data_IF_508093685730
#
_entry.id   IF_508093685730
#
_cell.length_a   1.000
_cell.length_b   1.000
_cell.length_c   1.000
_cell.angle_alpha   90.00
_cell.angle_beta   90.00
_cell.angle_gamma   90.00
#
_symmetry.space_group_name_H-M   'P 1'
#
loop_
_entity.id
_entity.type
_entity.pdbx_description
1 polymer ?
#
# COMPACT_ATOMS: atom_id res chain seq x y z
N UNK A 1 12.47 30.83 -27.05
CA UNK A 1 13.16 30.69 -25.43
C UNK A 1 11.32 30.24 -24.48
N UNK A 2 11.47 30.46 -23.35
CA UNK A 2 11.15 29.65 -22.37
C UNK A 2 9.85 31.29 -21.97
N UNK A 3 9.07 31.42 -22.43
CA UNK A 3 8.13 32.54 -22.49
C UNK A 3 6.93 32.62 -21.71
N UNK A 4 6.82 31.35 -20.92
CA UNK A 4 5.72 31.22 -20.24
C UNK A 4 5.28 31.78 -18.73
N UNK A 5 4.13 32.33 -18.20
CA UNK A 5 4.08 32.99 -17.33
C UNK A 5 3.04 32.29 -16.03
N UNK A 6 2.63 32.79 -15.05
CA UNK A 6 1.99 32.33 -14.27
C UNK A 6 0.34 32.46 -14.92
N UNK A 7 -0.33 33.21 -15.15
CA UNK A 7 -0.95 33.79 -16.66
C UNK A 7 -1.38 32.48 -17.49
N UNK A 8 -0.31 32.02 -18.18
CA UNK A 8 -0.23 30.93 -19.12
C UNK A 8 -0.54 29.53 -18.14
N UNK A 9 -0.60 29.16 -17.30
CA UNK A 9 -0.38 28.27 -16.28
C UNK A 9 -2.26 28.21 -15.99
N UNK A 10 -2.70 29.38 -15.76
CA UNK A 10 -4.01 29.30 -15.44
C UNK A 10 -5.05 29.33 -16.60
N UNK A 11 -4.55 29.75 -17.87
CA UNK A 11 -4.53 29.72 -19.41
C UNK A 11 -4.96 28.03 -19.79
N UNK A 12 -3.66 27.28 -19.68
CA UNK A 12 -3.55 25.94 -19.42
C UNK A 12 -4.25 25.05 -18.97
N UNK A 13 -4.80 25.24 -17.30
CA UNK A 13 -5.83 25.24 -16.58
C UNK A 13 -7.28 25.10 -16.76
N UNK A 14 -7.69 26.09 -17.61
CA UNK A 14 -8.92 26.46 -18.47
C UNK A 14 -9.25 25.35 -19.44
N UNK A 15 -7.89 25.42 -20.37
CA UNK A 15 -8.18 24.47 -21.17
C UNK A 15 -8.06 23.17 -21.25
N UNK A 16 -7.80 22.56 -20.27
CA UNK A 16 -7.92 21.45 -19.70
C UNK A 16 -9.06 20.48 -18.76
N UNK A 17 -10.09 22.14 -18.34
CA UNK A 17 -11.05 22.09 -17.85
C UNK A 17 -11.88 22.43 -18.97
N UNK A 18 -11.85 22.74 -19.99
CA UNK A 18 -13.00 22.62 -21.20
C UNK A 18 -12.43 21.28 -21.97
N UNK A 19 -11.62 20.21 -22.00
CA UNK A 19 -11.51 19.01 -22.08
C UNK A 19 -12.19 18.02 -21.67
N UNK A 20 -12.68 18.33 -20.20
CA UNK A 20 -13.34 17.50 -19.64
C UNK A 20 -12.61 16.13 -19.15
N UNK A 21 -11.66 16.28 -19.73
CA UNK A 21 -10.82 14.66 -19.38
C UNK A 21 -10.24 14.74 -17.70
N UNK A 22 -9.87 15.57 -17.57
CA UNK A 22 -8.69 15.92 -16.44
C UNK A 22 -9.23 15.92 -14.79
N UNK A 23 -9.59 15.67 -14.05
CA UNK A 23 -10.00 16.07 -12.14
C UNK A 23 -9.12 17.21 -12.37
N UNK A 24 -9.79 18.21 -11.22
CA UNK A 24 -9.45 19.08 -10.56
C UNK A 24 -7.94 18.59 -9.65
N UNK A 25 -7.80 17.68 -8.96
CA UNK A 25 -7.01 17.34 -7.82
C UNK A 25 -6.05 16.34 -8.59
N UNK A 26 -6.18 16.06 -10.10
CA UNK A 26 -5.14 15.84 -10.83
C UNK A 26 -4.37 15.79 -11.25
N UNK A 27 -4.41 17.54 -11.64
CA UNK A 27 -3.34 18.34 -12.06
C UNK A 27 -1.72 18.61 -11.46
N UNK A 28 -2.11 18.15 -10.19
CA UNK A 28 -0.84 18.44 -9.18
C UNK A 28 0.55 17.69 -10.13
N UNK A 29 0.90 16.59 -11.13
CA UNK A 29 1.74 16.07 -11.04
C UNK A 29 1.58 17.10 -12.74
N UNK A 30 0.92 17.67 -13.19
CA UNK A 30 1.05 18.32 -14.65
C UNK A 30 2.00 19.48 -14.36
N UNK A 31 1.24 20.51 -12.71
CA UNK A 31 2.31 21.58 -12.27
C UNK A 31 3.65 21.29 -12.41
N UNK A 32 3.81 20.00 -11.74
CA UNK A 32 4.96 19.60 -11.00
C UNK A 32 6.10 19.14 -12.34
N UNK A 33 5.82 18.79 -13.31
CA UNK A 33 6.39 18.88 -14.57
C UNK A 33 6.80 20.08 -14.91
N UNK A 34 5.51 20.80 -15.06
CA UNK A 34 6.45 21.85 -15.59
C UNK A 34 7.00 22.83 -14.81
N UNK A 35 7.33 23.10 -13.66
CA UNK A 35 7.88 23.69 -12.60
C UNK A 35 9.71 22.51 -12.62
N UNK A 36 9.68 21.15 -12.81
CA UNK A 36 10.69 20.53 -12.92
C UNK A 36 11.25 20.86 -14.18
N UNK A 37 10.66 20.83 -15.40
CA UNK A 37 11.07 21.48 -16.62
C UNK A 37 12.10 22.92 -16.51
N UNK A 38 11.19 23.67 -15.64
CA UNK A 38 11.76 25.45 -15.69
C UNK A 38 13.42 25.39 -14.68
N UNK A 39 13.11 24.03 -13.99
CA UNK A 39 13.89 24.11 -12.58
C UNK A 39 15.47 23.33 -13.22
N UNK A 40 15.12 22.39 -14.59
CA UNK A 40 16.08 21.99 -15.25
C UNK A 40 16.93 22.93 -16.26
N UNK A 41 16.14 24.15 -16.55
CA UNK A 41 16.66 25.33 -17.14
C UNK A 41 16.84 26.08 -16.14
N UNK A 42 17.05 26.16 -15.36
CA UNK A 42 17.79 26.81 -14.06
C UNK A 42 16.67 28.60 -14.10
N UNK A 43 15.82 28.48 -14.83
CA UNK A 43 14.50 29.33 -14.12
C UNK A 43 13.59 29.34 -12.62
N UNK A 44 13.14 30.00 -12.45
CA UNK A 44 12.01 30.19 -11.86
C UNK A 44 10.80 29.08 -11.75
N UNK A 45 9.93 28.13 -11.29
CA UNK A 45 8.75 27.70 -11.32
C UNK A 45 7.87 28.87 -11.56
N UNK A 46 6.75 28.39 -12.49
CA UNK A 46 5.58 29.35 -12.90
C UNK A 46 4.49 28.31 -12.26
N UNK A 47 4.34 27.42 -12.62
CA UNK A 47 3.02 26.71 -11.99
C UNK A 47 2.62 26.59 -10.57
N UNK A 48 3.00 27.51 -10.09
CA UNK A 48 2.97 28.11 -8.48
C UNK A 48 2.04 29.25 -7.63
N UNK A 49 2.01 29.23 -6.68
CA UNK A 49 1.52 30.45 -6.08
C UNK A 49 -0.03 30.31 -6.05
N UNK A 50 -0.58 31.67 -5.14
CA UNK A 50 -2.23 31.70 -5.34
C UNK A 50 -3.03 31.68 -6.30
N UNK A 51 -2.75 32.21 -7.70
CA UNK A 51 -3.53 32.71 -8.76
C UNK A 51 -3.61 31.02 -9.12
N UNK A 52 -2.90 30.22 -9.27
CA UNK A 52 -3.21 28.92 -9.80
C UNK A 52 -4.05 27.66 -8.89
N UNK A 53 -3.82 28.23 -7.40
CA UNK A 53 -4.78 27.26 -6.12
C UNK A 53 -5.75 27.65 -6.84
N UNK A 54 -6.38 28.90 -6.89
CA UNK A 54 -7.56 29.43 -7.04
C UNK A 54 -8.29 29.28 -8.37
N UNK A 55 -7.39 28.76 -9.60
CA UNK A 55 -7.63 28.64 -10.84
C UNK A 55 -8.36 26.69 -10.43
N UNK A 56 -7.04 26.23 -9.97
CA UNK A 56 -7.45 24.83 -9.91
C UNK A 56 -8.68 24.49 -8.69
N UNK A 57 -9.06 25.63 -7.69
CA UNK A 57 -10.07 25.45 -7.27
C UNK A 57 -11.43 25.76 -7.34
N UNK A 58 -11.35 26.25 -8.31
CA UNK A 58 -12.70 26.99 -9.36
C UNK A 58 -13.09 25.52 -10.37
N UNK A 59 -11.99 24.84 -11.11
CA UNK A 59 -12.20 23.92 -11.53
C UNK A 59 -13.35 22.74 -10.82
N UNK A 60 -12.37 22.53 -9.83
CA UNK A 60 -13.33 21.80 -8.76
C UNK A 60 -14.37 22.06 -8.34
N UNK A 61 -14.80 23.60 -8.20
CA UNK A 61 -16.56 23.71 -8.18
C UNK A 61 -17.06 23.34 -9.12
N UNK A 62 -16.69 23.49 -10.53
CA UNK A 62 -17.40 23.22 -11.81
C UNK A 62 -17.22 21.65 -12.18
N UNK A 63 -16.60 20.62 -11.50
CA UNK A 63 -16.35 19.13 -11.63
C UNK A 63 -17.55 18.95 -10.56
N UNK A 64 -18.63 17.88 -10.83
CA UNK A 64 -19.30 17.73 -10.10
C UNK A 64 -18.88 16.00 -10.84
N UNK A 65 -19.55 14.94 -9.80
CA UNK A 65 -19.41 13.89 -9.08
C UNK A 65 -20.18 12.91 -9.92
N UNK A 66 -20.23 12.44 -11.34
CA UNK A 66 -20.92 11.60 -11.90
C UNK A 66 -21.16 10.33 -11.17
N UNK A 67 -20.57 9.66 -10.36
CA UNK A 67 -20.76 8.26 -9.35
C UNK A 67 -20.39 8.95 -8.20
N UNK A 68 -21.09 8.48 -7.24
CA UNK A 68 -20.10 8.43 -5.61
C UNK A 68 -19.13 7.40 -5.69
N UNK A 69 -18.06 7.84 -5.04
CA UNK A 69 -16.75 7.46 -5.34
C UNK A 69 -17.34 6.25 -3.65
N UNK A 70 -17.05 4.94 -4.25
CA UNK A 70 -17.00 3.80 -2.94
C UNK A 70 -16.21 4.85 -1.93
N UNK A 71 -17.07 4.81 -0.51
CA UNK A 71 -16.19 5.30 0.24
C UNK A 71 -15.61 4.39 0.72
N UNK A 72 -14.22 4.71 0.93
CA UNK A 72 -13.22 4.07 1.63
C UNK A 72 -13.67 3.77 3.30
N UNK A 73 -14.57 2.86 3.28
CA UNK A 73 -14.33 2.53 4.91
C UNK A 73 -13.71 1.86 5.19
N UNK A 74 -12.82 2.73 6.60
CA UNK A 74 -12.14 1.55 7.55
C UNK A 74 -13.16 -0.40 7.69
N UNK A 75 -11.85 -1.22 7.69
CA UNK A 75 -12.21 -2.56 7.93
C UNK A 75 -13.19 -2.08 9.92
N UNK A 76 -13.94 -2.56 9.97
CA UNK A 76 -14.32 -2.28 11.45
C UNK A 76 -13.66 -3.24 12.43
N UNK A 77 -13.27 -3.13 13.68
CA UNK A 77 -12.57 -3.76 14.57
C UNK A 77 -12.64 -5.45 15.04
N UNK A 78 -14.16 -5.14 15.13
CA UNK A 78 -14.45 -6.69 15.06
C UNK A 78 -14.81 -7.49 14.23
N UNK A 79 -14.90 -6.79 13.10
CA UNK A 79 -14.63 -8.04 11.68
C UNK A 79 -13.49 -8.36 11.88
N UNK A 80 -12.41 -7.77 11.86
CA UNK A 80 -11.22 -8.02 12.13
C UNK A 80 -10.97 -9.07 12.82
N UNK A 81 -11.84 -9.12 13.82
CA UNK A 81 -11.39 -9.80 15.06
C UNK A 81 -12.04 -11.19 14.83
N UNK A 82 -13.32 -11.29 13.95
CA UNK A 82 -14.24 -12.12 13.78
C UNK A 82 -13.50 -13.08 12.52
N UNK A 83 -12.78 -12.31 11.92
CA UNK A 83 -11.75 -13.35 10.73
C UNK A 83 -10.92 -13.92 11.20
N UNK A 84 -10.18 -13.05 12.36
CA UNK A 84 -8.84 -13.94 13.17
C UNK A 84 -9.66 -15.33 13.79
N UNK A 85 -10.42 -15.20 14.48
CA UNK A 85 -11.00 -16.25 14.96
C UNK A 85 -11.57 -17.31 13.86
N UNK A 86 -12.15 -17.36 12.59
CA UNK A 86 -12.18 -18.29 11.35
C UNK A 86 -10.89 -18.34 11.23
N UNK A 87 -9.88 -18.14 11.04
CA UNK A 87 -8.56 -18.41 10.68
C UNK A 87 -8.08 -19.67 11.98
N UNK A 88 -7.99 -18.88 13.36
CA UNK A 88 -8.08 -20.17 14.14
C UNK A 88 -8.93 -21.33 14.54
N UNK A 89 -9.96 -21.43 14.24
CA UNK A 89 -10.72 -22.38 13.91
C UNK A 89 -10.53 -23.35 12.63
N UNK A 90 -9.82 -22.37 11.68
CA UNK A 90 -9.54 -23.33 10.41
C UNK A 90 -8.07 -23.95 10.34
N UNK A 91 -7.54 -23.64 11.60
CA UNK A 91 -6.00 -24.40 11.98
C UNK A 91 -6.30 -25.83 12.12
N UNK A 92 -5.74 -26.43 11.67
CA UNK A 92 -5.72 -27.87 11.85
C UNK A 92 -6.99 -28.74 11.49
N UNK A 93 -8.11 -28.16 10.43
CA UNK A 93 -8.87 -28.88 9.81
C UNK A 93 -9.10 -29.12 8.55
N UNK A 94 -7.52 -29.13 7.78
CA UNK A 94 -7.32 -29.47 6.70
C UNK A 94 -5.38 -29.76 6.72
N UNK A 95 -5.26 -30.38 5.79
CA UNK A 95 -4.03 -31.14 5.64
C UNK A 95 -2.75 -30.19 4.80
N UNK A 96 -1.95 -29.75 4.75
CA UNK A 96 -0.97 -28.99 4.25
C UNK A 96 -0.66 -30.35 2.54
N UNK A 97 -1.77 -30.22 1.79
CA UNK A 97 -1.50 -31.10 0.53
C UNK A 97 -2.62 -30.33 -0.67
N UNK A 98 -2.33 -30.65 -2.01
CA UNK A 98 -2.41 -29.99 -2.98
C UNK A 98 -4.59 -30.25 -2.87
N UNK A 99 -4.89 -30.91 -2.28
CA UNK A 99 -6.42 -31.69 -2.43
C UNK A 99 -7.21 -30.24 -1.43
N UNK A 100 -6.03 -29.94 -0.48
CA UNK A 100 -6.89 -28.83 0.37
C UNK A 100 -6.53 -27.20 -0.28
N UNK A 101 -6.40 -27.11 -1.28
CA UNK A 101 -5.84 -25.99 -1.41
C UNK A 101 -6.83 -24.65 -1.17
N UNK A 102 -8.76 -25.28 -1.22
CA UNK A 102 -9.39 -23.78 -1.16
C UNK A 102 -9.64 -23.57 0.13
N UNK A 103 -9.05 -24.67 1.12
CA UNK A 103 -8.94 -24.45 2.99
C UNK A 103 -8.02 -23.63 2.72
N UNK A 104 -7.01 -24.07 2.38
CA UNK A 104 -5.71 -23.40 2.54
C UNK A 104 -5.62 -21.62 1.95
N UNK A 105 -6.14 -21.59 0.57
CA UNK A 105 -6.59 -19.95 0.19
C UNK A 105 -7.21 -19.41 1.44
N UNK A 106 -8.58 -20.05 1.82
CA UNK A 106 -9.10 -19.16 2.60
C UNK A 106 -8.27 -19.01 4.13
N UNK A 107 -7.72 -19.62 4.83
CA UNK A 107 -6.77 -19.55 5.51
C UNK A 107 -5.93 -18.59 4.80
N UNK A 108 -5.25 -18.40 4.41
CA UNK A 108 -4.04 -17.40 4.21
C UNK A 108 -5.12 -16.19 3.41
N UNK A 109 -6.18 -15.93 3.04
CA UNK A 109 -6.44 -15.29 2.78
C UNK A 109 -7.08 -14.49 4.64
N UNK A 110 -7.82 -14.83 5.39
CA UNK A 110 -7.96 -14.71 6.37
C UNK A 110 -6.58 -13.85 7.17
N UNK A 111 -5.55 -14.66 7.21
CA UNK A 111 -4.28 -13.96 7.60
C UNK A 111 -3.90 -12.73 6.87
N UNK A 112 -3.93 -12.69 5.38
CA UNK A 112 -3.79 -11.47 4.73
C UNK A 112 -4.42 -10.15 4.90
N UNK A 113 -6.09 -10.54 5.53
CA UNK A 113 -6.92 -9.31 5.98
C UNK A 113 -6.45 -9.07 7.48
N UNK A 114 -6.02 -9.85 8.08
CA UNK A 114 -5.70 -9.57 9.74
C UNK A 114 -4.56 -8.95 9.88
N UNK A 115 -3.36 -9.17 8.95
CA UNK A 115 -2.13 -8.59 8.54
C UNK A 115 -2.30 -6.94 8.87
N UNK A 116 -3.31 -7.05 6.79
CA UNK A 116 -3.60 -5.65 6.44
C UNK A 116 -4.33 -4.63 7.47
N UNK A 117 -5.33 -5.27 8.18
CA UNK A 117 -5.75 -4.39 9.00
C UNK A 117 -4.88 -3.99 10.46
N UNK A 118 -3.54 -4.58 10.94
CA UNK A 118 -2.74 -4.10 11.72
C UNK A 118 -1.52 -3.47 11.37
N UNK A 119 -1.06 -4.12 10.26
CA UNK A 119 0.01 -2.96 9.91
C UNK A 119 0.27 -2.51 8.69
N UNK A 120 -0.97 -1.90 7.66
CA UNK A 120 -1.18 -1.20 6.52
C UNK A 120 -2.58 -0.99 6.86
N UNK A 121 -2.07 0.29 6.58
CA UNK A 121 -3.17 1.89 5.75
C UNK A 121 -3.72 0.93 4.78
N UNK A 122 -3.43 0.73 3.87
CA UNK A 122 -3.54 0.48 2.47
C UNK A 122 -3.78 -1.00 1.95
N UNK A 123 -4.74 -1.48 1.21
CA UNK A 123 -4.17 -3.40 1.05
C UNK A 123 -3.62 -3.34 0.00
N UNK A 124 -3.06 -2.16 -0.90
CA UNK A 124 -2.28 -2.28 -1.83
C UNK A 124 -0.92 -2.56 -1.50
N UNK A 125 -0.67 -1.83 0.19
CA UNK A 125 0.78 -1.94 0.66
C UNK A 125 1.15 -3.40 0.83
N UNK A 126 0.38 -4.21 1.52
CA UNK A 126 0.42 -5.48 2.01
C UNK A 126 0.75 -6.18 0.82
N UNK A 127 0.02 -6.17 -0.21
CA UNK A 127 -0.08 -7.14 -1.16
C UNK A 127 1.32 -7.15 -2.06
N UNK A 128 2.20 -6.27 -1.97
CA UNK A 128 3.68 -6.38 -2.06
C UNK A 128 4.20 -6.78 -1.15
N UNK A 129 3.79 -7.08 0.39
CA UNK A 129 5.08 -8.00 0.98
C UNK A 129 5.59 -9.14 0.73
N UNK A 130 6.76 -9.24 0.69
CA UNK A 130 7.29 -10.59 0.26
C UNK A 130 7.48 -11.46 1.06
N UNK A 131 8.23 -12.13 1.12
CA UNK A 131 8.12 -13.78 2.61
C UNK A 131 9.21 -13.02 4.05
N UNK A 132 10.03 -12.85 3.26
CA UNK A 132 10.93 -12.07 4.77
C UNK A 132 10.39 -11.20 5.02
N UNK A 133 9.87 -9.96 4.52
CA UNK A 133 9.35 -9.09 5.07
C UNK A 133 8.19 -8.82 6.78
N UNK A 134 7.63 -9.98 6.93
CA UNK A 134 6.69 -10.07 8.16
C UNK A 134 7.53 -11.38 8.34
N UNK A 135 7.67 -11.09 9.85
CA UNK A 135 8.46 -12.34 10.96
C UNK A 135 7.93 -12.66 12.13
N UNK A 136 7.86 -13.15 13.35
CA UNK A 136 7.31 -13.51 14.05
C UNK A 136 9.04 -13.98 14.97
N UNK A 137 9.40 -12.47 15.90
CA UNK A 137 10.92 -12.47 16.30
C UNK A 137 10.41 -13.11 17.42
N UNK A 138 10.75 -14.82 18.00
CA UNK A 138 10.20 -15.15 19.37
C UNK A 138 11.17 -14.21 20.28
N UNK A 139 12.93 -14.39 20.24
CA UNK A 139 13.77 -13.65 20.77
C UNK A 139 12.83 -12.10 21.53
N UNK A 140 12.79 -11.50 20.55
CA UNK A 140 12.27 -10.06 21.05
C UNK A 140 11.07 -10.09 21.28
N UNK A 141 10.07 -11.31 21.28
CA UNK A 141 8.66 -11.21 21.78
C UNK A 141 7.84 -9.96 20.40
N UNK A 142 8.01 -9.78 19.57
CA UNK A 142 7.34 -8.99 18.61
C UNK A 142 7.18 -9.68 17.30
N UNK A 143 5.94 -9.17 16.59
CA UNK A 143 5.83 -9.54 15.34
C UNK A 143 6.32 -7.99 14.45
N UNK A 144 7.34 -8.48 13.47
CA UNK A 144 8.32 -7.23 12.96
C UNK A 144 7.62 -7.23 11.20
N UNK A 145 7.37 -6.08 10.49
CA UNK A 145 7.60 -6.07 9.45
C UNK A 145 8.17 -5.26 8.84
N UNK A 146 9.02 -5.54 8.28
CA UNK A 146 10.14 -4.56 7.50
C UNK A 146 9.64 -3.62 6.36
N UNK A 147 10.02 -2.57 6.33
CA UNK A 147 9.42 -1.77 5.00
C UNK A 147 10.58 -1.93 4.16
N UNK A 148 10.37 -2.11 3.24
CA UNK A 148 11.39 -2.19 2.02
C UNK A 148 11.59 -0.31 1.33
N UNK A 149 10.65 0.15 1.36
CA UNK A 149 10.33 1.84 0.56
C UNK A 149 9.39 2.70 1.57
N UNK A 150 9.55 3.67 1.69
CA UNK A 150 9.26 4.74 2.08
C UNK A 150 8.71 5.71 0.97
N UNK A 151 7.59 6.32 0.87
CA UNK A 151 7.06 7.30 -0.19
C UNK A 151 7.75 8.63 -0.16
N UNK A 152 8.79 8.93 -1.34
CA UNK A 152 10.01 10.47 -1.03
C UNK A 152 11.57 10.13 -0.75
N UNK A 153 11.59 8.82 -0.15
CA UNK A 153 13.32 8.54 0.10
C UNK A 153 13.83 7.86 -1.24
N UNK A 154 15.36 8.09 -1.29
CA UNK A 154 16.39 7.49 -1.94
C UNK A 154 16.26 5.78 -1.38
N UNK A 155 16.91 4.82 -2.72
CA UNK A 155 16.91 3.89 -2.05
C UNK A 155 17.88 3.60 -0.89
N UNK A 156 17.04 3.68 0.71
CA UNK A 156 17.57 3.16 1.55
C UNK A 156 18.25 2.15 1.68
N UNK A 157 19.54 1.50 2.31
CA UNK A 157 20.49 0.90 2.46
C UNK A 157 19.81 -0.40 3.32
N UNK A 158 19.77 -1.69 3.20
CA UNK A 158 19.42 -2.67 3.82
C UNK A 158 19.14 -2.76 5.66
N UNK A 159 20.15 -1.48 5.98
CA UNK A 159 20.37 -1.30 7.19
C UNK A 159 19.33 -0.56 8.05
N UNK A 160 18.53 0.34 7.20
CA UNK A 160 17.80 1.52 7.35
C UNK A 160 16.41 1.21 7.00
N UNK A 161 15.89 -0.33 7.21
CA UNK A 161 14.71 -0.60 7.16
C UNK A 161 14.00 -0.19 7.87
N UNK A 162 13.15 0.83 7.72
CA UNK A 162 11.94 0.81 9.32
C UNK A 162 11.12 -0.12 9.31
N UNK A 163 10.84 -0.55 10.73
CA UNK A 163 10.34 -1.62 11.14
C UNK A 163 9.23 -0.72 12.31
N UNK A 164 8.47 -1.77 12.11
CA UNK A 164 6.77 -1.36 12.23
C UNK A 164 7.02 -3.30 13.32
N UNK A 165 6.85 -3.02 14.76
CA UNK A 165 7.08 -3.87 15.52
C UNK A 165 5.44 -3.78 16.18
N UNK A 166 4.98 -4.63 16.11
CA UNK A 166 3.63 -5.12 17.32
C UNK A 166 4.44 -6.27 18.76
N UNK A 167 3.98 -6.14 19.95
CA UNK A 167 4.68 -6.72 20.80
C UNK A 167 3.35 -8.50 20.90
N UNK A 168 3.76 -9.57 20.69
CA UNK A 168 3.27 -10.93 20.89
C UNK A 168 2.18 -10.50 22.02
N UNK A 169 2.48 -10.26 23.05
CA UNK A 169 1.73 -10.03 24.40
C UNK A 169 -0.23 -9.27 24.04
N UNK A 170 0.32 -8.81 22.85
CA UNK A 170 -0.63 -7.77 22.03
C UNK A 170 -1.57 -8.40 21.07
N UNK A 171 -1.15 -9.40 20.33
CA UNK A 171 -1.72 -10.10 19.59
C UNK A 171 -1.55 -11.54 19.44
N UNK A 172 -1.40 -12.65 20.67
CA UNK A 172 -0.40 -13.58 20.65
C UNK A 172 -1.57 -14.93 19.77
N UNK A 173 -2.75 -14.81 19.00
CA UNK A 173 -3.26 -15.20 18.39
C UNK A 173 -2.67 -15.51 16.84
N UNK A 174 -2.99 -13.67 16.70
CA UNK A 174 -2.33 -13.29 15.16
C UNK A 174 -0.72 -13.88 15.34
N UNK A 175 0.17 -13.92 16.13
CA UNK A 175 1.81 -14.22 16.27
C UNK A 175 1.64 -16.18 16.30
N UNK A 176 0.40 -17.35 16.46
CA UNK A 176 0.75 -18.07 16.42
C UNK A 176 0.66 -18.89 15.23
N UNK A 177 -0.73 -17.72 14.90
CA UNK A 177 -0.83 -18.39 13.46
C UNK A 177 -0.34 -17.94 12.13
N UNK A 178 0.83 -17.10 12.24
CA UNK A 178 1.45 -16.18 11.35
C UNK A 178 2.88 -17.33 11.26
N UNK A 179 3.19 -17.95 12.45
CA UNK A 179 4.15 -19.13 12.92
C UNK A 179 3.98 -20.40 12.16
N UNK A 180 2.62 -20.44 12.40
CA UNK A 180 1.99 -22.08 11.78
C UNK A 180 2.03 -21.90 10.57
N UNK A 181 1.65 -20.80 10.11
CA UNK A 181 1.45 -20.62 8.25
C UNK A 181 2.60 -20.83 7.58
N UNK A 182 3.63 -20.26 8.37
CA UNK A 182 5.18 -19.87 7.98
C UNK A 182 6.04 -21.53 8.41
N UNK A 183 6.19 -21.93 9.15
CA UNK A 183 6.37 -23.57 8.95
C UNK A 183 5.75 -24.14 8.34
N UNK A 184 4.94 -24.58 8.10
CA UNK A 184 3.67 -25.61 7.39
C UNK A 184 3.96 -25.09 5.77
N UNK A 185 3.78 -24.04 5.51
CA UNK A 185 3.98 -22.95 3.83
C UNK A 185 5.59 -23.79 3.17
N UNK A 186 6.59 -23.40 3.96
CA UNK A 186 8.00 -23.68 3.69
C UNK A 186 8.32 -25.44 3.15
N UNK A 187 7.33 -26.13 4.11
CA UNK A 187 7.58 -27.41 4.22
C UNK A 187 6.47 -27.92 3.02
N UNK A 188 5.32 -27.16 2.56
CA UNK A 188 4.65 -27.51 1.08
C UNK A 188 5.00 -27.22 0.09
N UNK A 189 5.72 -25.88 -0.19
CA UNK A 189 6.57 -25.47 -1.37
C UNK A 189 7.35 -26.10 -1.39
N UNK A 190 8.23 -26.69 -0.71
CA UNK A 190 9.29 -27.32 -0.89
C UNK A 190 9.23 -28.91 -1.56
N UNK A 191 7.79 -29.68 -0.69
CA UNK A 191 7.44 -31.15 -1.19
C UNK A 191 6.83 -30.67 -2.60
N UNK A 192 6.27 -30.22 -2.87
CA UNK A 192 5.08 -30.33 -4.16
C UNK A 192 5.18 -29.45 -5.42
N UNK A 193 6.05 -28.04 -5.24
CA UNK A 193 6.26 -27.14 -6.12
C UNK A 193 7.89 -27.28 -6.50
N UNK A 194 8.92 -27.92 -6.09
CA UNK A 194 9.85 -27.61 -6.44
C UNK A 194 11.10 -26.57 -6.48
N UNK A 195 10.03 -25.71 -5.70
CA UNK A 195 10.72 -23.65 -5.38
C UNK A 195 11.57 -24.12 -4.50
N UNK A 196 12.74 -23.58 -4.17
CA UNK A 196 13.95 -23.54 -3.39
C UNK A 196 13.15 -22.80 -1.88
N UNK A 197 13.21 -22.68 -0.98
CA UNK A 197 12.91 -21.44 -0.01
C UNK A 197 13.26 -20.48 -0.54
N UNK A 198 11.99 -19.44 -0.52
CA UNK A 198 12.97 -18.17 -0.98
C UNK A 198 13.38 -17.00 -0.49
N UNK A 199 14.93 -17.57 0.11
CA UNK A 199 15.51 -17.01 1.12
C UNK A 199 16.80 -16.82 -0.11
N UNK A 200 17.12 -16.87 -1.81
CA UNK A 200 17.60 -16.17 -2.41
C UNK A 200 16.87 -15.06 -2.78
N UNK A 201 17.11 -13.66 -2.48
CA UNK A 201 16.66 -12.39 -3.16
C UNK A 201 16.30 -11.17 -2.31
#
# INVERSE_FOLDING_TARGET
PLHATPATMVRYTAWLALLGTVAANSLQPYFSAVNKFFRDHHRQPIAVGELLADARRGLGMLQHRLLPTAARLPLPAPVALDILHVADALRGTFAWTPAALPQLQRFRACLAVCVNYIFFCRAETGARCKTGDLIVDMPSQQICLFVRKSKGDQRRADSDKLVIAVPIAANPVLADLLDYYTQHRVAFCSKFYNRPPLDAF
#
